data_IF_802402091756
#
_entry.id   IF_802402091756
#
_cell.length_a   1.000
_cell.length_b   1.000
_cell.length_c   1.000
_cell.angle_alpha   90.00
_cell.angle_beta   90.00
_cell.angle_gamma   90.00
#
_symmetry.space_group_name_H-M   'P 1'
#
loop_
_entity.id
_entity.type
_entity.pdbx_description
1 polymer ?
#
# COMPACT_ATOMS: atom_id res chain seq x y z
N UNK A 1 27.29 4.34 -11.67
CA UNK A 1 27.46 3.19 -11.06
C UNK A 1 26.94 3.13 -9.21
N UNK A 2 27.28 2.89 -8.45
CA UNK A 2 26.87 2.96 -6.98
C UNK A 2 28.00 3.23 -6.52
N UNK A 3 27.94 4.27 -5.62
CA UNK A 3 29.08 4.94 -4.91
C UNK A 3 28.58 4.80 -3.68
N UNK A 4 29.83 3.93 -2.53
CA UNK A 4 29.83 4.01 -1.62
C UNK A 4 29.52 4.85 -0.38
N UNK A 5 30.24 6.34 -0.82
CA UNK A 5 30.55 7.40 -0.51
C UNK A 5 29.03 7.81 -0.08
N UNK A 6 27.79 7.59 -1.17
CA UNK A 6 26.69 7.74 -1.16
C UNK A 6 26.11 6.87 0.33
N UNK A 7 26.24 5.66 -0.22
CA UNK A 7 25.32 4.57 0.73
C UNK A 7 26.08 5.06 2.09
N UNK A 8 27.43 5.69 2.46
CA UNK A 8 27.80 5.44 3.84
C UNK A 8 27.32 6.93 4.64
N UNK A 9 26.88 8.23 3.66
CA UNK A 9 25.98 9.51 3.58
C UNK A 9 24.44 9.08 4.22
N UNK A 10 24.32 8.44 3.54
CA UNK A 10 22.49 8.06 3.73
C UNK A 10 22.24 7.08 4.92
N UNK A 11 23.09 5.86 5.31
CA UNK A 11 23.20 5.03 6.34
C UNK A 11 23.79 6.45 7.54
N UNK A 12 24.29 6.97 7.74
CA UNK A 12 24.81 8.04 9.01
C UNK A 12 23.77 9.22 9.09
N UNK A 13 22.80 9.56 7.83
CA UNK A 13 21.63 10.44 7.66
C UNK A 13 20.41 9.97 8.70
N UNK A 14 20.55 8.23 8.21
CA UNK A 14 19.47 7.75 8.42
C UNK A 14 19.82 7.51 10.21
N UNK A 15 20.96 7.05 10.96
CA UNK A 15 21.23 6.72 12.04
C UNK A 15 21.24 8.23 12.74
N UNK A 16 21.70 9.48 11.97
CA UNK A 16 21.53 10.70 13.12
C UNK A 16 20.39 11.24 13.48
N UNK A 17 19.44 11.29 12.30
CA UNK A 17 18.21 11.69 12.23
C UNK A 17 17.08 10.89 12.89
N UNK A 18 16.87 9.90 12.98
CA UNK A 18 16.50 8.54 13.86
C UNK A 18 16.53 9.02 15.51
N UNK A 19 18.54 8.60 15.81
CA UNK A 19 18.49 8.63 17.16
C UNK A 19 18.75 10.13 17.97
N UNK A 20 18.16 11.27 17.57
CA UNK A 20 18.26 12.73 17.76
C UNK A 20 19.65 12.74 17.82
N UNK A 21 20.69 12.58 17.04
CA UNK A 21 22.50 12.94 17.48
C UNK A 21 23.35 11.90 18.23
N UNK A 22 22.75 10.84 19.11
CA UNK A 22 23.35 9.80 19.73
C UNK A 22 24.92 9.25 18.74
N UNK A 23 26.01 9.02 19.74
CA UNK A 23 27.20 8.23 19.03
C UNK A 23 26.63 7.17 17.98
N UNK A 24 27.25 6.87 16.61
CA UNK A 24 27.14 5.72 15.90
C UNK A 24 28.46 4.68 15.68
N UNK A 25 28.35 3.43 16.41
CA UNK A 25 29.53 2.67 16.46
C UNK A 25 29.33 2.18 15.01
N UNK A 26 31.02 2.38 14.86
CA UNK A 26 31.66 1.72 13.45
C UNK A 26 31.29 0.44 13.01
N UNK A 27 31.09 -0.28 14.02
CA UNK A 27 31.04 -2.07 13.73
C UNK A 27 29.04 -2.19 13.15
N UNK A 28 28.31 -0.97 13.60
CA UNK A 28 26.76 -0.88 13.08
C UNK A 28 26.91 -0.53 12.07
N UNK A 29 27.64 0.41 11.62
CA UNK A 29 27.70 1.17 10.13
C UNK A 29 28.05 -0.08 9.44
N UNK A 30 29.28 -0.55 9.40
CA UNK A 30 29.94 -1.64 8.97
C UNK A 30 29.24 -2.94 8.31
N UNK A 31 28.05 -3.19 9.19
CA UNK A 31 27.09 -4.41 9.40
C UNK A 31 25.83 -4.17 8.20
N UNK A 32 25.67 -2.59 8.49
CA UNK A 32 24.43 -2.18 7.64
C UNK A 32 24.95 -1.35 6.00
N UNK A 33 26.57 -1.07 6.23
CA UNK A 33 26.68 -1.16 4.46
C UNK A 33 27.11 -2.59 3.91
N UNK A 34 27.42 -3.29 4.36
CA UNK A 34 27.29 -4.57 3.31
C UNK A 34 25.75 -5.03 3.42
N UNK A 35 24.88 -4.81 4.08
CA UNK A 35 23.32 -5.38 3.90
C UNK A 35 22.84 -4.72 3.24
N UNK A 36 23.31 -3.06 2.78
CA UNK A 36 22.53 -2.05 2.34
C UNK A 36 23.33 -2.70 0.32
N UNK A 37 24.18 -3.08 0.31
CA UNK A 37 25.20 -3.11 -0.57
C UNK A 37 24.77 -4.63 -1.19
N UNK A 38 24.06 -5.63 -0.52
CA UNK A 38 23.41 -6.64 -0.79
C UNK A 38 22.03 -6.45 -1.44
N UNK A 39 21.67 -6.20 -0.61
CA UNK A 39 20.05 -5.39 -1.22
C UNK A 39 20.12 -5.02 -2.61
N UNK A 40 20.51 -3.88 -2.69
CA UNK A 40 20.95 -3.26 -3.85
C UNK A 40 21.54 -4.04 -5.02
N UNK A 41 22.70 -4.80 -4.87
CA UNK A 41 23.15 -5.69 -5.80
C UNK A 41 22.33 -6.63 -6.26
N UNK A 42 21.26 -7.45 -5.14
CA UNK A 42 19.84 -7.92 -5.46
C UNK A 42 19.23 -7.27 -6.44
N UNK A 43 18.93 -6.46 -6.00
CA UNK A 43 17.62 -5.87 -7.02
C UNK A 43 17.86 -5.08 -7.98
N UNK A 44 19.17 -4.75 -8.46
CA UNK A 44 20.19 -4.56 -10.43
C UNK A 44 20.66 -5.43 -10.36
N UNK A 45 20.72 -6.96 -10.19
CA UNK A 45 20.95 -8.20 -10.19
C UNK A 45 22.88 -8.34 -11.04
N UNK A 46 23.10 -7.04 -10.15
CA UNK A 46 24.50 -7.20 -9.92
C UNK A 46 25.30 -7.53 -8.60
N UNK A 47 26.87 -7.82 -8.55
CA UNK A 47 27.77 -7.54 -7.71
C UNK A 47 28.66 -7.03 -7.18
N UNK A 48 27.93 -6.29 -6.34
CA UNK A 48 28.95 -5.13 -5.63
C UNK A 48 30.04 -6.10 -4.73
N UNK A 49 31.65 -5.09 -4.97
CA UNK A 49 32.42 -6.11 -4.29
C UNK A 49 33.14 -4.84 -3.20
N UNK A 50 32.59 -3.95 -2.01
CA UNK A 50 32.99 -3.20 -1.39
C UNK A 50 34.20 -3.52 -0.16
N UNK A 51 35.27 -2.86 -0.01
CA UNK A 51 35.65 -3.10 0.99
C UNK A 51 35.56 -1.88 2.32
N UNK A 52 34.98 -2.07 2.94
CA UNK A 52 34.20 -1.25 4.23
C UNK A 52 35.52 0.00 4.54
N UNK A 53 36.43 -0.65 5.09
CA UNK A 53 37.19 0.08 5.53
C UNK A 53 38.46 0.96 4.67
N UNK A 54 38.26 0.83 3.25
CA UNK A 54 39.12 1.19 2.60
C UNK A 54 37.96 2.56 1.80
N UNK A 55 36.96 2.33 1.48
CA UNK A 55 35.89 2.98 1.67
C UNK A 55 34.97 3.97 2.48
N UNK A 56 35.30 3.58 3.67
CA UNK A 56 35.15 4.65 4.65
C UNK A 56 36.44 5.25 4.98
N UNK A 57 37.48 5.02 4.67
CA UNK A 57 38.71 6.36 5.02
C UNK A 57 38.84 7.15 3.97
N UNK A 58 38.64 6.66 2.59
CA UNK A 58 37.79 8.00 1.66
C UNK A 58 37.08 9.11 2.20
N UNK A 59 35.66 7.91 2.73
CA UNK A 59 34.42 8.89 3.34
C UNK A 59 35.16 10.01 4.48
N UNK A 60 36.09 9.69 5.46
CA UNK A 60 36.45 10.17 6.23
C UNK A 60 37.58 11.51 5.67
N UNK A 61 38.33 11.55 5.12
CA UNK A 61 39.06 12.62 3.90
C UNK A 61 38.03 13.29 3.20
N UNK A 62 37.23 13.06 2.27
CA UNK A 62 36.39 13.64 1.86
C UNK A 62 35.60 14.93 2.37
N UNK A 63 35.58 14.37 4.27
CA UNK A 63 34.63 14.95 5.27
C UNK A 63 34.96 16.03 6.11
N UNK A 64 36.27 16.15 5.78
CA UNK A 64 36.96 17.40 6.23
C UNK A 64 37.08 17.55 7.59
N UNK A 65 36.96 16.84 8.49
CA UNK A 65 37.11 16.69 10.20
C UNK A 65 35.36 17.11 10.54
N UNK A 66 34.52 16.92 9.85
CA UNK A 66 33.22 17.63 10.02
C UNK A 66 32.17 16.19 10.77
N UNK A 67 33.45 15.14 11.54
CA UNK A 67 32.61 14.38 12.38
C UNK A 67 33.86 14.27 13.63
N UNK A 68 33.83 13.46 14.54
CA UNK A 68 34.89 12.97 14.84
C UNK A 68 34.75 11.51 15.13
N UNK A 69 35.93 10.65 15.35
CA UNK A 69 35.99 9.46 15.86
C UNK A 69 36.31 9.25 17.05
N UNK A 70 35.61 8.89 17.92
CA UNK A 70 36.22 8.09 19.10
C UNK A 70 35.58 6.92 19.80
N UNK A 71 36.97 6.28 20.32
CA UNK A 71 36.21 5.16 20.62
C UNK A 71 35.29 4.14 19.83
N UNK A 72 36.00 3.94 18.41
CA UNK A 72 35.34 3.48 17.42
C UNK A 72 33.53 3.69 17.55
N UNK A 73 33.51 5.33 17.40
CA UNK A 73 32.36 5.66 17.36
C UNK A 73 32.11 7.31 16.62
N UNK A 74 31.51 7.28 16.02
CA UNK A 74 31.41 8.60 15.25
C UNK A 74 30.25 9.28 16.02
N UNK A 75 30.98 10.53 16.53
CA UNK A 75 30.37 11.48 17.28
C UNK A 75 30.16 12.61 16.90
N UNK A 76 28.86 13.02 16.35
CA UNK A 76 28.16 14.41 15.27
C UNK A 76 28.56 15.48 16.54
N UNK A 77 28.55 16.70 15.94
CA UNK A 77 29.10 17.86 16.28
C UNK A 77 27.57 18.71 17.20
N UNK A 78 26.51 18.97 15.69
CA UNK A 78 25.59 19.50 15.89
C UNK A 78 24.91 19.04 14.89
N UNK A 79 23.54 19.91 14.29
CA UNK A 79 22.74 19.68 13.31
C UNK A 79 23.06 19.98 11.63
N UNK A 80 23.88 21.34 12.21
CA UNK A 80 24.39 21.55 10.11
C UNK A 80 25.16 21.14 10.12
N UNK A 81 26.04 20.03 10.62
CA UNK A 81 26.63 18.61 10.41
C UNK A 81 26.32 18.07 9.28
N UNK A 82 25.15 17.84 9.32
CA UNK A 82 24.60 16.77 8.28
C UNK A 82 24.55 17.18 6.43
N UNK A 83 24.14 18.75 7.10
CA UNK A 83 23.94 19.31 5.96
C UNK A 83 25.03 19.73 4.72
N UNK A 84 25.92 20.34 5.48
CA UNK A 84 27.66 20.58 5.13
C UNK A 84 28.35 18.89 4.86
N UNK A 85 27.77 17.79 5.19
CA UNK A 85 28.46 16.65 5.01
C UNK A 85 27.58 16.40 3.49
N UNK A 86 26.79 16.01 3.39
CA UNK A 86 25.70 16.14 1.86
C UNK A 86 26.81 17.22 1.41
N UNK A 87 26.79 18.38 1.57
CA UNK A 87 27.40 19.16 0.36
C UNK A 87 28.77 18.86 -0.24
N UNK A 88 29.74 18.22 0.84
CA UNK A 88 30.75 18.27 0.61
C UNK A 88 31.18 16.87 -0.09
N UNK A 89 30.00 15.60 0.25
CA UNK A 89 30.04 14.36 -0.77
C UNK A 89 29.36 14.77 -1.65
N UNK A 90 28.78 15.27 -2.06
CA UNK A 90 27.87 15.53 -3.50
C UNK A 90 29.04 16.61 -4.47
N UNK A 91 29.85 17.78 -3.90
CA UNK A 91 30.67 18.18 -4.19
C UNK A 91 31.92 17.18 -4.91
N UNK A 92 32.18 16.59 -4.07
CA UNK A 92 33.33 15.24 -4.61
C UNK A 92 33.19 14.46 -5.64
N UNK A 93 31.90 14.31 -6.16
CA UNK A 93 31.41 13.40 -7.00
C UNK A 93 30.54 14.40 -7.80
N UNK A 94 31.24 15.34 -8.01
CA UNK A 94 30.80 16.22 -9.18
C UNK A 94 30.34 16.11 -10.72
N UNK A 95 31.60 15.43 -10.94
CA UNK A 95 31.57 15.01 -12.53
C UNK A 95 31.56 13.31 -12.33
N UNK A 96 30.63 12.82 -11.25
CA UNK A 96 30.22 11.74 -11.57
C UNK A 96 28.72 10.74 -12.14
N UNK A 97 28.77 10.47 -12.65
CA UNK A 97 27.27 9.49 -13.17
C UNK A 97 26.38 9.31 -11.39
N UNK A 98 25.57 9.78 -11.29
CA UNK A 98 24.58 9.16 -9.89
C UNK A 98 23.52 8.34 -10.44
N UNK A 99 23.54 8.26 -11.78
CA UNK A 99 21.88 7.82 -11.98
C UNK A 99 21.71 6.39 -11.32
N UNK A 100 22.95 5.59 -10.73
CA UNK A 100 22.61 4.47 -9.60
C UNK A 100 22.06 4.51 -8.71
N UNK A 101 22.42 6.10 -7.69
CA UNK A 101 22.57 6.62 -6.72
C UNK A 101 21.23 6.54 -5.78
N UNK A 102 19.95 6.88 -6.99
CA UNK A 102 18.72 6.88 -6.44
C UNK A 102 18.09 5.47 -5.86
N UNK A 103 19.04 4.48 -6.34
CA UNK A 103 18.37 2.90 -5.47
C UNK A 103 18.91 3.03 -4.16
N UNK A 104 19.29 3.69 -3.55
CA UNK A 104 19.96 3.38 -1.93
C UNK A 104 18.46 4.18 -1.15
N UNK A 105 18.38 5.58 -1.71
CA UNK A 105 17.38 6.01 -0.95
C UNK A 105 15.58 5.02 -1.18
N UNK A 106 15.64 4.42 -1.95
CA UNK A 106 14.54 3.19 -2.01
C UNK A 106 14.58 2.01 -1.09
N UNK A 107 16.12 1.74 -1.08
CA UNK A 107 16.32 0.43 -0.46
C UNK A 107 17.10 0.63 1.20
N UNK A 108 16.92 2.01 1.44
CA UNK A 108 17.40 2.22 2.83
C UNK A 108 16.63 1.93 4.16
N UNK A 109 15.56 2.26 3.56
CA UNK A 109 14.26 1.88 4.86
C UNK A 109 13.95 0.47 5.10
N UNK A 110 15.03 -0.15 5.24
CA UNK A 110 14.72 -1.94 4.91
C UNK A 110 14.91 -2.21 6.44
N UNK A 111 14.04 -3.10 7.11
CA UNK A 111 13.97 -3.58 8.91
C UNK A 111 15.61 -4.39 9.11
N UNK A 112 16.05 -4.90 8.23
CA UNK A 112 17.54 -5.41 8.39
C UNK A 112 18.74 -4.31 8.29
N UNK A 113 18.27 -3.30 7.79
CA UNK A 113 19.26 -1.89 7.90
C UNK A 113 19.00 -1.14 9.15
N UNK A 114 18.29 -1.17 9.42
CA UNK A 114 17.59 -0.59 11.39
C UNK A 114 17.93 -1.45 12.32
N UNK A 115 18.32 -2.72 12.07
CA UNK A 115 18.82 -3.72 13.22
C UNK A 115 20.17 -3.90 12.68
N UNK A 116 20.83 -3.61 12.14
CA UNK A 116 22.57 -3.33 12.07
C UNK A 116 23.27 -2.15 12.62
N UNK A 117 22.19 -0.97 11.86
CA UNK A 117 22.32 0.23 12.92
C UNK A 117 21.97 0.30 14.17
N UNK A 118 21.28 -0.87 14.88
CA UNK A 118 20.90 -0.53 16.75
C UNK A 118 19.66 0.21 16.31
N UNK A 119 18.84 0.79 15.22
CA UNK A 119 18.02 2.21 15.32
C UNK A 119 16.80 1.28 16.13
N UNK A 120 16.05 1.58 17.24
CA UNK A 120 14.87 1.69 17.84
C UNK A 120 13.36 1.97 17.20
N UNK A 121 12.53 1.90 17.04
CA UNK A 121 11.13 2.35 16.95
C UNK A 121 10.79 3.26 18.09
N UNK A 122 10.76 4.04 17.69
CA UNK A 122 10.04 5.38 18.76
C UNK A 122 8.54 5.50 19.03
N UNK A 123 7.58 4.50 18.75
CA UNK A 123 6.48 4.90 19.05
C UNK A 123 5.83 5.23 19.74
N UNK A 124 6.33 5.64 20.96
CA UNK A 124 5.82 6.38 22.31
C UNK A 124 5.75 7.59 21.63
N UNK A 125 6.56 8.55 21.31
CA UNK A 125 6.72 9.89 20.57
C UNK A 125 5.24 10.00 19.34
N UNK A 126 4.85 8.68 18.72
CA UNK A 126 4.22 8.94 17.78
C UNK A 126 3.11 8.35 18.21
N UNK A 127 2.68 8.09 19.31
CA UNK A 127 1.45 6.67 20.18
C UNK A 127 -0.08 7.46 19.71
N UNK A 128 -0.14 8.91 19.52
CA UNK A 128 -1.08 9.18 18.80
C UNK A 128 -1.95 8.95 17.66
N UNK A 129 -0.51 9.21 16.67
CA UNK A 129 -1.19 9.30 15.53
C UNK A 129 -1.42 7.75 15.06
N UNK A 130 -0.79 6.46 15.47
CA UNK A 130 -0.93 5.21 15.38
C UNK A 130 -2.21 4.42 16.18
N UNK A 131 -2.60 5.08 17.38
CA UNK A 131 -4.03 5.14 18.31
C UNK A 131 -5.33 5.65 17.38
N UNK A 132 -5.00 6.63 17.21
CA UNK A 132 -6.17 7.94 16.18
C UNK A 132 -6.24 7.02 15.07
N UNK A 133 -5.10 6.24 14.00
CA UNK A 133 -6.04 5.13 12.98
C UNK A 133 -6.47 4.07 13.13
N UNK A 134 -6.05 3.71 14.71
CA UNK A 134 -6.89 2.26 14.84
C UNK A 134 -8.16 2.87 15.47
N UNK A 135 -8.55 3.89 16.55
CA UNK A 135 -9.79 4.50 16.86
C UNK A 135 -10.45 4.64 15.65
N UNK A 136 -9.58 5.48 14.07
CA UNK A 136 -11.13 5.31 13.10
C UNK A 136 -11.33 4.12 12.30
N UNK A 137 -10.59 2.68 12.38
CA UNK A 137 -10.33 1.62 11.92
C UNK A 137 -11.41 0.82 12.80
N UNK A 138 -11.72 1.04 14.57
CA UNK A 138 -12.87 0.59 15.36
C UNK A 138 -14.46 1.29 15.26
N UNK A 139 -13.99 2.51 14.50
CA UNK A 139 -15.60 2.90 14.47
C UNK A 139 -15.97 3.02 13.00
N UNK A 140 -15.45 2.54 11.93
CA UNK A 140 -15.70 1.53 10.59
C UNK A 140 -16.09 0.25 10.68
N UNK A 141 -15.90 -0.62 11.91
CA UNK A 141 -16.38 -1.69 12.44
C UNK A 141 -17.37 -1.55 12.97
N UNK A 142 -17.81 -0.44 13.99
CA UNK A 142 -18.76 -0.58 14.61
C UNK A 142 -19.48 0.28 13.32
N UNK A 143 -19.78 1.10 12.44
CA UNK A 143 -20.60 1.11 11.53
C UNK A 143 -21.36 -0.24 10.80
N UNK A 144 -20.12 -0.60 10.10
CA UNK A 144 -20.50 -2.23 9.92
C UNK A 144 -21.57 -2.99 11.07
N UNK A 145 -21.48 -2.93 11.88
CA UNK A 145 -22.16 -3.79 13.07
C UNK A 145 -23.62 -2.90 13.64
N UNK A 146 -23.43 -1.68 13.33
CA UNK A 146 -24.83 -0.66 13.76
C UNK A 146 -25.91 -0.84 12.39
N UNK A 147 -25.31 -0.65 10.87
CA UNK A 147 -25.94 -1.29 9.83
C UNK A 147 -26.40 -2.81 9.92
N UNK A 148 -25.74 -4.12 10.22
CA UNK A 148 -26.21 -5.12 10.05
C UNK A 148 -27.13 -5.77 10.89
N UNK A 149 -27.39 -4.11 12.09
CA UNK A 149 -28.06 -4.62 13.04
C UNK A 149 -29.32 -4.30 12.97
N UNK A 150 -29.55 -2.87 12.36
CA UNK A 150 -30.21 -2.02 12.38
C UNK A 150 -30.69 -1.89 10.81
N UNK A 151 -30.13 -2.11 9.40
CA UNK A 151 -30.38 -1.78 8.14
C UNK A 151 -30.04 -0.67 8.02
N UNK A 152 -29.59 0.16 8.79
CA UNK A 152 -29.69 1.65 9.14
C UNK A 152 -28.12 2.27 8.88
N UNK A 153 -27.55 3.26 8.57
CA UNK A 153 -25.89 3.71 8.85
C UNK A 153 -26.28 5.00 9.75
N UNK A 154 -25.63 4.65 10.84
CA UNK A 154 -25.83 5.91 11.87
C UNK A 154 -25.34 7.23 11.64
N UNK A 155 -26.01 8.03 10.64
CA UNK A 155 -25.03 9.64 10.73
C UNK A 155 -24.28 10.06 11.20
N UNK A 156 -24.65 10.12 12.88
CA UNK A 156 -23.91 10.72 13.90
C UNK A 156 -21.83 10.06 14.10
N UNK A 157 -22.59 8.51 13.59
CA UNK A 157 -21.06 7.76 13.59
C UNK A 157 -20.69 8.27 12.63
N UNK A 158 -21.06 8.13 10.99
CA UNK A 158 -19.84 8.60 10.45
C UNK A 158 -19.65 10.24 10.28
N UNK A 159 -20.20 11.38 11.09
CA UNK A 159 -19.70 12.07 11.22
C UNK A 159 -18.49 12.64 12.24
N UNK A 160 -18.77 11.28 13.14
CA UNK A 160 -17.52 11.15 14.21
C UNK A 160 -16.21 10.53 13.37
N UNK A 161 -16.46 9.90 12.71
CA UNK A 161 -15.45 8.91 12.23
C UNK A 161 -14.64 10.17 10.95
N UNK A 162 -15.98 11.28 10.45
CA UNK A 162 -15.44 11.65 9.42
C UNK A 162 -14.31 13.00 10.56
N UNK A 163 -14.59 13.38 11.49
CA UNK A 163 -13.70 14.09 12.71
C UNK A 163 -12.49 13.74 12.63
N UNK A 164 -12.69 12.52 13.13
CA UNK A 164 -11.64 11.72 13.71
C UNK A 164 -10.56 11.63 12.30
N UNK A 165 -10.63 10.92 11.06
CA UNK A 165 -10.15 11.55 10.06
C UNK A 165 -9.13 12.67 9.71
N UNK A 166 -10.29 13.98 9.95
CA UNK A 166 -9.84 15.02 9.44
C UNK A 166 -8.61 15.89 11.04
N UNK A 167 -8.96 15.04 11.97
CA UNK A 167 -7.68 15.39 12.84
C UNK A 167 -6.75 14.53 12.65
N UNK A 168 -6.45 13.53 11.89
CA UNK A 168 -5.23 12.90 11.59
C UNK A 168 -4.73 13.83 10.80
N UNK A 169 -5.64 13.94 9.52
CA UNK A 169 -5.00 14.50 8.28
C UNK A 169 -4.26 15.94 8.93
N UNK A 170 -4.88 16.82 9.52
CA UNK A 170 -4.55 17.64 10.48
C UNK A 170 -3.25 17.36 11.27
N UNK A 171 -3.05 16.19 11.60
CA UNK A 171 -1.71 15.78 12.81
C UNK A 171 -0.50 15.67 11.77
N UNK A 172 -1.12 15.15 11.00
CA UNK A 172 -0.11 14.14 9.80
C UNK A 172 0.65 15.43 9.21
N UNK A 173 -0.14 16.78 8.61
CA UNK A 173 0.38 17.85 7.50
C UNK A 173 1.17 19.13 9.14
N UNK A 174 1.21 18.44 10.01
CA UNK A 174 1.87 19.29 11.22
C UNK A 174 3.32 18.53 11.02
N UNK A 175 3.82 16.86 10.78
CA UNK A 175 5.09 16.31 10.94
C UNK A 175 6.45 17.13 9.95
N UNK A 176 7.48 16.99 10.31
CA UNK A 176 8.46 17.26 9.80
C UNK A 176 8.87 15.86 8.97
N UNK A 177 10.33 16.27 8.20
CA UNK A 177 10.77 14.95 7.64
C UNK A 177 11.24 14.25 8.30
N UNK A 178 12.06 14.64 9.47
CA UNK A 178 12.65 14.01 10.41
C UNK A 178 11.95 12.87 11.24
N UNK A 179 10.13 13.92 11.39
CA UNK A 179 9.29 12.62 12.09
C UNK A 179 9.04 11.83 10.97
N UNK A 180 8.65 11.79 9.31
CA UNK A 180 8.60 11.02 8.81
C UNK A 180 9.28 9.87 8.65
N UNK A 181 10.76 10.08 8.76
CA UNK A 181 11.83 8.96 8.84
C UNK A 181 11.36 8.15 10.20
N UNK A 182 11.20 8.70 11.04
CA UNK A 182 10.63 8.14 12.68
C UNK A 182 9.82 7.50 12.72
N UNK A 183 8.91 7.57 11.59
CA UNK A 183 7.69 6.80 11.08
C UNK A 183 7.57 5.34 9.99
N UNK A 184 8.83 5.49 9.32
CA UNK A 184 9.02 4.71 8.54
C UNK A 184 9.74 3.60 9.12
N UNK A 185 10.71 3.95 10.23
CA UNK A 185 11.08 2.85 11.04
C UNK A 185 10.13 1.76 11.93
N UNK A 186 9.30 2.82 12.22
CA UNK A 186 8.17 1.93 13.18
C UNK A 186 7.14 1.43 12.35
N UNK A 187 6.79 1.67 10.40
CA UNK A 187 5.97 0.92 9.76
C UNK A 187 6.70 -0.38 9.61
N UNK A 188 8.25 0.12 9.93
CA UNK A 188 9.26 -1.28 9.26
C UNK A 188 8.89 -2.40 9.73
N UNK A 189 9.07 -1.91 11.61
CA UNK A 189 8.87 -3.07 12.49
C UNK A 189 7.42 -3.45 12.59
N UNK A 190 6.70 -2.73 12.27
CA UNK A 190 4.96 -3.21 12.03
C UNK A 190 5.39 -4.45 11.06
N UNK A 191 5.50 -3.97 9.73
CA UNK A 191 5.46 -4.56 8.72
C UNK A 191 6.05 -5.80 8.97
N UNK A 192 7.11 -6.33 9.42
CA UNK A 192 8.26 -7.46 9.88
C UNK A 192 7.09 -8.35 11.00
N UNK A 193 6.25 -7.47 11.81
CA UNK A 193 5.41 -8.11 12.86
C UNK A 193 4.29 -8.71 12.81
N UNK A 194 3.51 -8.25 11.19
CA UNK A 194 2.06 -8.48 10.57
C UNK A 194 2.14 -9.14 9.25
N UNK A 195 3.35 -8.90 8.02
CA UNK A 195 2.84 -8.91 7.17
C UNK A 195 3.62 -10.22 7.08
N UNK A 196 3.26 -11.18 6.18
CA UNK A 196 3.84 -12.27 5.72
C UNK A 196 4.62 -12.53 4.56
N UNK A 197 5.27 -13.59 4.26
CA UNK A 197 5.88 -13.75 3.11
C UNK A 197 5.56 -14.47 2.18
N UNK A 198 4.49 -14.73 1.35
CA UNK A 198 4.14 -15.74 0.80
C UNK A 198 4.31 -15.56 -1.06
N UNK A 199 3.98 -16.76 -1.43
CA UNK A 199 4.55 -16.53 -3.01
C UNK A 199 3.43 -15.50 -3.70
N UNK A 200 2.09 -15.29 -2.95
CA UNK A 200 1.38 -14.45 -3.84
C UNK A 200 1.58 -13.08 -3.86
N UNK A 201 2.14 -12.58 -5.02
CA UNK A 201 2.20 -11.23 -4.76
C UNK A 201 1.30 -10.01 -4.50
N UNK A 202 -0.08 -10.41 -3.91
CA UNK A 202 -0.98 -9.33 -3.35
C UNK A 202 -1.27 -9.79 -1.72
N UNK A 203 -0.15 -10.45 -1.83
CA UNK A 203 -0.61 -11.18 -0.14
C UNK A 203 -0.52 -10.34 1.18
N UNK A 204 -0.32 -9.32 1.17
CA UNK A 204 0.41 -8.09 1.57
C UNK A 204 -0.82 -6.58 1.51
N UNK A 205 -1.51 -6.44 0.25
CA UNK A 205 -2.48 -5.63 -0.34
C UNK A 205 -3.62 -5.18 0.84
N UNK A 206 -4.07 -4.16 0.61
CA UNK A 206 -4.89 -3.98 1.52
C UNK A 206 -6.19 -4.84 1.52
N UNK A 207 -6.82 -4.67 0.46
CA UNK A 207 -7.83 -5.24 -0.18
C UNK A 207 -7.98 -6.54 -0.22
N UNK A 208 -6.65 -7.36 -0.43
CA UNK A 208 -6.08 -8.79 -0.54
C UNK A 208 -6.27 -9.40 1.05
N UNK A 209 -5.91 -8.75 2.09
CA UNK A 209 -6.48 -8.92 3.20
C UNK A 209 -7.33 -9.02 3.92
N UNK A 210 -7.78 -7.88 3.52
CA UNK A 210 -9.75 -7.30 4.08
C UNK A 210 -10.58 -8.45 3.47
N UNK A 211 -9.77 -8.72 1.71
CA UNK A 211 -11.03 -9.92 1.13
C UNK A 211 -10.80 -11.36 1.30
N UNK A 212 -9.18 -11.51 1.28
CA UNK A 212 -8.56 -13.11 1.45
C UNK A 212 -8.14 -13.68 2.65
N UNK A 213 -7.76 -12.66 3.36
CA UNK A 213 -6.50 -13.00 4.58
C UNK A 213 -7.50 -14.28 5.43
N UNK A 214 -6.85 -15.19 5.97
CA UNK A 214 -7.21 -16.52 7.10
C UNK A 214 -6.86 -15.51 8.11
N UNK A 215 -6.01 -14.44 8.03
CA UNK A 215 -4.57 -14.26 9.23
C UNK A 215 -5.51 -13.32 10.15
N UNK A 216 -5.49 -13.40 11.49
CA UNK A 216 -6.14 -12.15 12.30
C UNK A 216 -4.84 -11.45 12.84
N UNK A 217 -3.66 -11.88 12.20
CA UNK A 217 -2.27 -10.96 12.74
C UNK A 217 -2.04 -9.93 11.25
N UNK A 218 -2.47 -10.12 10.06
CA UNK A 218 -2.78 -9.50 9.02
C UNK A 218 -3.76 -8.44 9.20
N UNK A 219 -4.94 -9.11 9.37
CA UNK A 219 -5.96 -7.49 9.80
C UNK A 219 -4.92 -7.17 10.67
N UNK A 220 -4.36 -6.82 11.64
CA UNK A 220 -3.58 -6.03 12.65
C UNK A 220 -2.86 -4.69 11.79
N UNK A 221 -2.42 -5.24 10.71
CA UNK A 221 -1.93 -4.31 9.90
C UNK A 221 -2.61 -3.07 9.26
N UNK A 222 -3.51 -3.26 8.86
CA UNK A 222 -4.97 -2.54 8.16
C UNK A 222 -4.68 -1.16 9.22
N UNK A 223 -4.09 -1.17 10.55
CA UNK A 223 -4.47 0.16 11.55
C UNK A 223 -3.35 0.76 11.24
N UNK A 224 -2.21 0.36 10.52
CA UNK A 224 -1.26 1.72 10.07
C UNK A 224 -1.25 2.15 8.26
N UNK A 225 -2.68 1.40 7.65
CA UNK A 225 -2.24 1.43 6.55
C UNK A 225 -2.22 3.02 6.11
N UNK A 226 -3.18 3.78 7.15
CA UNK A 226 -3.65 4.93 6.56
C UNK A 226 -2.36 6.15 6.65
N UNK A 227 -1.53 5.75 7.73
CA UNK A 227 0.26 6.41 7.60
C UNK A 227 0.68 6.01 6.33
N UNK A 228 0.59 4.53 6.10
CA UNK A 228 1.36 4.45 4.69
C UNK A 228 1.10 5.01 3.56
N UNK A 229 -0.99 5.19 3.37
CA UNK A 229 -0.94 5.81 2.45
C UNK A 229 -0.65 7.23 2.53
N UNK A 230 -0.99 8.15 3.20
CA UNK A 230 -0.77 9.37 3.65
C UNK A 230 1.17 9.33 3.50
N UNK A 231 2.44 9.12 3.13
CA UNK A 231 3.37 8.73 3.02
C UNK A 231 3.70 8.80 1.37
N UNK A 232 2.78 8.18 1.01
CA UNK A 232 3.38 7.78 -0.32
C UNK A 232 2.23 8.91 -1.22
N UNK A 233 1.06 9.57 -0.56
CA UNK A 233 0.97 11.07 -1.12
C UNK A 233 1.98 11.72 -0.99
N UNK A 234 2.56 11.99 -0.57
CA UNK A 234 3.46 12.83 -0.17
C UNK A 234 4.67 12.76 -1.37
N UNK A 235 5.37 11.76 -1.53
CA UNK A 235 6.50 11.27 -2.92
C UNK A 235 6.21 11.35 -3.66
N UNK A 236 4.65 11.46 -4.52
CA UNK A 236 4.26 11.89 -5.47
C UNK A 236 3.97 13.50 -5.52
N UNK A 237 4.12 14.09 -4.23
CA UNK A 237 4.24 15.65 -4.55
C UNK A 237 5.57 16.25 -4.86
N UNK A 238 6.21 15.11 -4.39
CA UNK A 238 8.08 15.85 -3.95
C UNK A 238 8.78 14.95 -5.71
N UNK A 239 8.21 14.24 -6.23
CA UNK A 239 8.85 13.39 -7.49
C UNK A 239 8.20 15.01 -8.46
N UNK A 240 6.93 15.79 -8.43
CA UNK A 240 6.49 16.70 -9.53
C UNK A 240 7.40 18.33 -8.86
N UNK A 241 8.47 18.58 -9.66
CA UNK A 241 9.31 19.29 -9.72
C UNK A 241 10.24 19.90 -8.45
N UNK A 242 11.83 19.71 -8.89
CA UNK A 242 12.87 20.26 -8.57
C UNK A 242 12.63 21.87 -8.66
N UNK A 243 11.99 22.83 -8.05
CA UNK A 243 11.51 23.95 -7.60
C UNK A 243 12.81 25.13 -7.56
N UNK A 244 13.73 24.27 -7.97
CA UNK A 244 15.13 25.16 -7.66
C UNK A 244 15.58 25.79 -9.00
N UNK A 245 15.15 25.45 -10.42
CA UNK A 245 16.01 26.05 -11.63
C UNK A 245 14.91 27.11 -12.16
N UNK A 246 13.90 27.47 -11.41
CA UNK A 246 12.93 28.75 -11.79
C UNK A 246 14.01 30.24 -11.69
N UNK A 247 14.50 30.74 -12.34
CA UNK A 247 14.95 32.18 -12.16
C UNK A 247 13.68 33.28 -11.85
N UNK A 248 14.31 33.48 -10.28
CA UNK A 248 13.41 34.84 -9.90
C UNK A 248 13.87 35.58 -11.02
N UNK A 249 13.32 35.98 -12.14
CA UNK A 249 13.17 37.54 -12.35
C UNK A 249 11.98 37.90 -12.99
N UNK A 250 11.44 38.68 -12.65
CA UNK A 250 10.42 39.59 -13.30
C UNK A 250 9.54 39.43 -14.45
N UNK A 251 8.09 38.15 -14.12
CA UNK A 251 7.61 37.71 -15.06
C UNK A 251 6.54 38.26 -14.30
N UNK A 252 5.13 38.43 -15.41
CA UNK A 252 3.50 38.73 -14.37
C UNK A 252 3.17 37.22 -13.99
N UNK A 253 2.43 37.31 -12.74
CA UNK A 253 1.99 36.19 -12.59
C UNK A 253 0.99 35.30 -13.23
N UNK A 254 0.27 36.00 -14.50
CA UNK A 254 -0.48 35.64 -15.71
C UNK A 254 0.94 34.88 -16.99
N UNK A 255 1.95 35.04 -16.40
CA UNK A 255 2.80 34.63 -17.74
C UNK A 255 3.31 33.12 -16.95
N UNK A 256 3.29 33.24 -15.15
CA UNK A 256 3.88 31.83 -14.64
C UNK A 256 3.05 30.99 -15.03
N UNK A 257 1.98 31.18 -14.73
CA UNK A 257 0.85 29.94 -14.69
C UNK A 257 0.62 29.92 -16.14
N UNK A 258 0.87 30.83 -17.31
CA UNK A 258 1.11 30.08 -18.48
C UNK A 258 2.16 28.81 -18.78
N UNK A 259 3.48 29.11 -18.58
CA UNK A 259 4.12 28.47 -18.30
C UNK A 259 3.90 27.17 -17.59
N UNK A 260 3.39 27.25 -16.17
CA UNK A 260 2.74 26.07 -15.73
C UNK A 260 1.71 25.14 -16.26
N UNK A 261 0.99 25.83 -16.55
CA UNK A 261 -0.13 24.94 -17.34
C UNK A 261 0.08 24.30 -18.46
N UNK A 262 1.61 25.12 -19.30
CA UNK A 262 2.29 24.75 -20.71
C UNK A 262 3.06 23.34 -20.37
N UNK A 263 3.95 23.05 -19.14
CA UNK A 263 4.60 22.58 -18.39
C UNK A 263 4.06 21.57 -17.70
N UNK A 264 2.97 21.52 -17.80
CA UNK A 264 2.79 20.19 -17.09
C UNK A 264 2.25 18.87 -17.77
N UNK A 265 3.15 18.47 -18.29
CA UNK A 265 2.96 17.22 -19.51
C UNK A 265 1.68 16.83 -19.18
N UNK A 266 0.21 16.61 -19.70
CA UNK A 266 -0.85 15.87 -19.53
C UNK A 266 -0.68 15.48 -18.40
N UNK A 267 -1.79 15.80 -17.42
CA UNK A 267 -2.13 15.02 -16.08
C UNK A 267 -2.65 13.12 -16.35
N UNK A 268 -2.42 12.95 -16.87
CA UNK A 268 -1.98 11.42 -17.10
C UNK A 268 -1.69 11.24 -15.47
N UNK A 269 -2.86 10.98 -14.84
CA UNK A 269 -3.18 10.37 -13.70
C UNK A 269 -3.15 8.85 -14.28
N UNK A 270 -1.51 8.47 -13.94
CA UNK A 270 -1.16 7.03 -13.92
C UNK A 270 -2.40 6.32 -13.59
N UNK A 271 -3.48 5.24 -14.51
CA UNK A 271 -4.42 5.05 -14.34
C UNK A 271 -3.62 3.60 -13.49
N UNK A 272 -4.29 3.26 -12.21
CA UNK A 272 -3.93 2.38 -11.61
C UNK A 272 -5.31 1.27 -11.43
N UNK A 273 -4.59 0.13 -12.38
CA UNK A 273 -5.56 -0.78 -12.26
C UNK A 273 -6.45 -1.23 -11.16
N UNK A 274 -5.54 -1.51 -9.86
CA UNK A 274 -5.82 -2.32 -8.80
C UNK A 274 -7.28 -1.11 -8.35
N UNK A 275 -6.67 -0.30 -8.12
CA UNK A 275 -7.31 0.98 -7.32
C UNK A 275 -9.07 0.99 -8.41
N UNK A 276 -9.06 1.41 -9.48
CA UNK A 276 -10.12 0.69 -10.27
C UNK A 276 -10.67 -0.65 -10.39
N UNK A 277 -10.13 -1.54 -10.09
CA UNK A 277 -10.74 -2.72 -9.92
C UNK A 277 -11.64 -2.95 -8.29
N UNK A 278 -11.09 -2.29 -7.18
CA UNK A 278 -11.33 -2.46 -6.14
C UNK A 278 -12.59 -1.13 -5.90
N UNK A 279 -12.36 -0.62 -6.65
CA UNK A 279 -13.35 0.77 -6.65
C UNK A 279 -14.95 -0.14 -7.46
N UNK A 280 -14.59 -0.64 -8.39
CA UNK A 280 -15.47 -1.38 -9.15
C UNK A 280 -16.43 -2.34 -8.09
N UNK A 281 -15.41 -2.94 -6.93
CA UNK A 281 -15.89 -4.13 -6.32
C UNK A 281 -16.51 -3.27 -5.14
N UNK A 282 -16.04 -2.51 -4.94
CA UNK A 282 -16.94 -1.91 -3.94
C UNK A 282 -18.45 -1.44 -3.96
N UNK A 283 -18.36 -0.94 -5.22
CA UNK A 283 -19.75 -0.65 -5.75
C UNK A 283 -20.64 -1.79 -6.13
N UNK A 284 -19.97 -2.79 -6.92
CA UNK A 284 -20.97 -3.84 -6.70
C UNK A 284 -20.99 -4.84 -5.69
N UNK A 285 -20.27 -4.44 -4.43
CA UNK A 285 -20.74 -5.35 -3.13
C UNK A 285 -21.64 -4.39 -2.51
N UNK A 286 -21.59 -3.05 -2.42
CA UNK A 286 -22.54 -2.44 -2.12
C UNK A 286 -23.91 -2.81 -2.33
N UNK A 287 -24.37 -2.78 -3.65
CA UNK A 287 -25.27 -3.55 -4.41
C UNK A 287 -25.87 -4.68 -4.01
N UNK A 288 -25.18 -5.49 -4.03
CA UNK A 288 -25.42 -7.11 -3.29
C UNK A 288 -26.26 -7.03 -2.19
N UNK A 289 -25.08 -6.36 -1.03
CA UNK A 289 -25.46 -6.09 -0.08
C UNK A 289 -27.27 -5.85 0.42
N UNK A 290 -27.57 -5.03 -0.70
CA UNK A 290 -29.19 -4.41 -0.10
C UNK A 290 -30.07 -5.13 -0.82
N UNK A 291 -29.25 -6.35 -1.94
CA UNK A 291 -30.65 -7.60 -2.43
C UNK A 291 -30.35 -8.48 -1.24
N UNK A 292 -29.18 -8.90 -0.52
CA UNK A 292 -29.33 -9.65 0.59
C UNK A 292 -30.42 -9.62 1.45
N UNK A 293 -31.41 -11.02 2.12
CA UNK A 293 -31.64 -10.71 3.44
C UNK A 293 -30.72 -10.87 4.36
N UNK A 294 -31.06 -10.56 5.93
CA UNK A 294 -30.88 -10.60 7.02
C UNK A 294 -30.05 -12.30 7.60
N UNK A 295 -29.08 -12.38 7.17
CA UNK A 295 -28.52 -13.76 7.49
C UNK A 295 -26.88 -13.45 7.70
N UNK A 296 -26.39 -14.70 8.66
CA UNK A 296 -25.19 -14.27 9.96
C UNK A 296 -23.52 -13.73 8.99
N UNK A 297 -23.91 -14.16 7.66
CA UNK A 297 -23.01 -13.92 6.57
C UNK A 297 -22.52 -12.72 6.22
N UNK A 298 -23.78 -12.18 6.26
CA UNK A 298 -23.58 -10.49 5.38
C UNK A 298 -23.41 -9.45 6.50
N UNK A 299 -23.49 -9.84 7.93
CA UNK A 299 -22.16 -8.96 8.72
C UNK A 299 -21.12 -9.39 8.19
N UNK A 300 -20.07 -10.43 8.01
CA UNK A 300 -18.99 -10.00 7.89
C UNK A 300 -18.28 -9.59 6.22
N UNK A 301 -19.92 -9.56 5.02
CA UNK A 301 -19.50 -8.58 4.17
C UNK A 301 -19.76 -7.13 4.24
N UNK A 302 -20.57 -7.00 5.44
CA UNK A 302 -20.71 -5.42 5.81
C UNK A 302 -19.46 -4.87 6.31
N UNK A 303 -18.74 -5.67 7.00
CA UNK A 303 -17.32 -5.56 7.91
C UNK A 303 -16.16 -5.52 6.72
N UNK A 304 -15.64 -6.20 5.49
CA UNK A 304 -15.02 -6.22 4.65
C UNK A 304 -16.01 -4.81 3.47
N UNK A 305 -16.77 -4.47 3.20
CA UNK A 305 -17.51 -3.05 2.73
C UNK A 305 -16.85 -1.81 3.53
N UNK A 306 -17.07 -1.90 4.91
CA UNK A 306 -16.11 -0.71 6.17
C UNK A 306 -14.91 -0.96 5.85
N UNK A 307 -14.24 -1.87 5.82
CA UNK A 307 -12.33 -1.90 5.52
C UNK A 307 -12.07 -1.67 4.54
N UNK A 308 -12.82 -1.33 3.36
CA UNK A 308 -12.49 -1.21 2.30
C UNK A 308 -12.92 0.20 2.09
N UNK A 309 -14.09 1.02 2.27
CA UNK A 309 -13.87 2.67 2.99
C UNK A 309 -12.44 3.03 3.29
N UNK A 310 -12.53 2.66 4.00
CA UNK A 310 -11.53 2.85 5.68
C UNK A 310 -9.99 3.04 5.05
N UNK A 311 -10.04 2.19 3.49
CA UNK A 311 -8.56 1.71 2.92
C UNK A 311 -8.24 2.52 1.66
N UNK A 312 -9.38 3.15 1.42
CA UNK A 312 -9.30 3.95 -0.05
C UNK A 312 -9.84 5.18 -0.56
N UNK A 313 -9.19 6.18 0.15
CA UNK A 313 -9.21 7.62 0.51
C UNK A 313 -10.11 8.09 -0.52
N UNK A 314 -10.37 7.77 -1.82
CA UNK A 314 -11.65 8.80 -2.68
C UNK A 314 -12.59 8.13 -2.81
N UNK A 315 -13.28 6.57 -1.92
CA UNK A 315 -14.30 6.20 -2.23
C UNK A 315 -14.64 6.72 -0.15
N UNK A 316 -13.93 6.80 1.02
CA UNK A 316 -14.12 6.74 2.16
C UNK A 316 -14.59 8.82 2.05
N UNK A 317 -13.77 9.84 0.86
CA UNK A 317 -14.28 10.93 1.39
C UNK A 317 -15.81 11.19 0.69
N UNK A 318 -15.93 10.37 -0.40
CA UNK A 318 -17.49 10.48 -0.70
C UNK A 318 -18.48 10.04 0.13
N UNK A 319 -17.84 8.66 0.89
CA UNK A 319 -18.62 7.76 1.74
C UNK A 319 -19.28 9.19 3.08
N UNK A 320 -18.47 9.62 3.27
CA UNK A 320 -17.86 10.46 4.85
C UNK A 320 -18.87 11.68 4.40
N UNK A 321 -19.33 12.37 3.12
CA UNK A 321 -19.80 13.24 2.68
C UNK A 321 -21.67 12.79 2.36
N UNK A 322 -21.13 11.82 1.57
CA UNK A 322 -22.41 11.64 1.47
C UNK A 322 -23.67 10.27 2.21
N UNK A 323 -22.75 10.20 3.53
CA UNK A 323 -22.69 9.04 4.38
C UNK A 323 -23.71 7.57 3.79
N UNK A 324 -23.39 7.60 2.83
CA UNK A 324 -23.94 6.28 1.74
C UNK A 324 -22.91 5.83 0.52
N UNK A 325 -22.82 4.62 -0.32
CA UNK A 325 -22.66 5.10 -1.32
C UNK A 325 -23.44 4.34 -2.26
N UNK A 326 -25.03 4.87 -1.91
CA UNK A 326 -25.86 4.60 -3.27
C UNK A 326 -25.64 5.48 -4.80
N UNK A 327 -25.56 6.40 -4.40
CA UNK A 327 -25.00 7.11 -5.41
C UNK A 327 -23.80 7.14 -5.76
N UNK A 328 -22.92 6.40 -5.44
CA UNK A 328 -21.21 6.04 -5.96
C UNK A 328 -21.84 5.63 -7.69
N UNK A 329 -21.22 6.05 -8.42
CA UNK A 329 -21.64 5.23 -9.71
C UNK A 329 -20.39 4.26 -9.91
N UNK A 330 -20.67 3.44 -10.86
CA UNK A 330 -19.33 2.19 -10.85
C UNK A 330 -17.74 3.64 -11.94
N UNK A 331 -16.89 3.27 -11.73
CA UNK A 331 -15.55 3.80 -12.72
C UNK A 331 -16.56 3.63 -14.09
N UNK A 332 -15.64 5.06 -14.77
CA UNK A 332 -16.39 4.61 -16.05
C UNK A 332 -14.96 4.23 -16.66
N UNK A 333 -15.20 3.35 -17.81
CA UNK A 333 -13.96 2.61 -18.76
C UNK A 333 -14.08 3.48 -19.83
N UNK A 334 -12.79 4.01 -20.13
CA UNK A 334 -12.20 4.83 -20.85
C UNK A 334 -11.01 3.75 -22.08
N UNK A 335 -11.62 3.38 -23.15
CA UNK A 335 -10.84 2.29 -24.03
C UNK A 335 -9.39 2.91 -23.77
N UNK A 336 -9.12 3.92 -23.85
CA UNK A 336 -7.93 4.81 -24.32
C UNK A 336 -6.60 4.13 -23.08
N UNK A 337 -7.44 3.82 -21.77
CA UNK A 337 -6.36 3.33 -20.51
C UNK A 337 -6.18 2.01 -20.16
N UNK A 338 -6.68 1.18 -21.70
CA UNK A 338 -6.75 -0.66 -21.38
C UNK A 338 -5.42 -0.84 -22.45
N UNK A 339 -4.40 -1.91 -22.14
CA UNK A 339 -3.76 -2.85 -23.01
C UNK A 339 -4.28 -4.25 -22.60
N UNK A 340 -3.66 -4.92 -23.98
CA UNK A 340 -4.17 -6.52 -23.69
C UNK A 340 -3.77 -7.24 -22.34
N UNK A 341 -2.61 -6.03 -21.73
CA UNK A 341 -2.86 -7.00 -20.23
C UNK A 341 -3.32 -6.72 -18.84
N UNK A 342 -4.07 -5.72 -19.49
CA UNK A 342 -5.15 -4.93 -18.54
C UNK A 342 -5.82 -5.77 -17.05
N UNK A 343 -5.49 -5.61 -16.13
CA UNK A 343 -6.06 -6.66 -15.11
C UNK A 343 -5.10 -7.99 -14.78
N UNK A 344 -4.65 -8.44 -16.00
CA UNK A 344 -4.09 -9.65 -15.64
C UNK A 344 -3.47 -10.36 -14.49
N UNK A 345 -2.90 -9.31 -13.85
CA UNK A 345 -2.09 -9.25 -12.53
C UNK A 345 -3.31 -10.25 -11.51
N UNK A 346 -4.41 -10.11 -11.73
CA UNK A 346 -6.08 -10.74 -11.10
C UNK A 346 -5.92 -11.83 -11.37
N UNK A 347 -5.77 -12.69 -12.57
CA UNK A 347 -6.05 -13.88 -12.75
C UNK A 347 -5.75 -14.62 -12.01
N UNK A 348 -4.60 -15.06 -11.59
CA UNK A 348 -3.95 -15.46 -10.23
C UNK A 348 -4.99 -15.93 -8.94
N UNK A 349 -5.39 -14.86 -8.85
CA UNK A 349 -6.05 -14.61 -7.43
C UNK A 349 -7.73 -15.35 -8.09
N UNK A 350 -8.22 -14.96 -9.20
CA UNK A 350 -9.54 -15.20 -9.37
C UNK A 350 -9.14 -16.68 -9.99
N UNK A 351 -8.53 -17.40 -10.06
CA UNK A 351 -8.32 -19.38 -10.50
C UNK A 351 -8.09 -19.36 -8.70
N UNK A 352 -7.47 -19.20 -7.72
CA UNK A 352 -7.54 -19.67 -6.59
C UNK A 352 -9.49 -18.95 -5.92
N UNK A 353 -9.66 -17.93 -6.46
CA UNK A 353 -11.43 -17.81 -5.73
C UNK A 353 -12.03 -19.05 -6.44
N UNK A 354 -11.70 -19.54 -7.55
CA UNK A 354 -12.62 -20.44 -7.85
C UNK A 354 -12.52 -21.67 -6.73
N UNK A 355 -11.04 -22.28 -6.79
CA UNK A 355 -11.13 -23.57 -5.79
C UNK A 355 -11.97 -23.58 -4.54
N UNK A 356 -11.91 -22.37 -3.84
CA UNK A 356 -12.44 -21.82 -2.57
C UNK A 356 -14.34 -22.46 -2.74
N UNK A 357 -15.13 -22.48 -4.04
CA UNK A 357 -16.15 -23.26 -4.35
C UNK A 357 -15.95 -24.75 -3.86
N UNK A 358 -14.82 -25.44 -3.16
CA UNK A 358 -14.97 -27.02 -3.53
C UNK A 358 -15.11 -27.03 -2.21
N UNK A 359 -16.59 -26.73 -1.09
CA UNK A 359 -17.14 -27.55 -0.19
C UNK A 359 -18.56 -27.87 -0.15
N UNK A 360 -18.64 -29.15 0.46
CA UNK A 360 -19.89 -29.71 0.31
C UNK A 360 -20.44 -29.55 1.26
N UNK A 361 -21.86 -28.81 1.14
CA UNK A 361 -23.19 -28.11 1.50
C UNK A 361 -22.76 -28.85 3.35
N UNK A 362 -23.14 -30.01 3.61
CA UNK A 362 -22.81 -30.63 4.66
C UNK A 362 -22.27 -29.48 5.74
N UNK A 363 -21.07 -29.04 5.39
CA UNK A 363 -19.86 -28.73 5.88
C UNK A 363 -19.77 -27.15 6.09
N UNK A 364 -20.53 -26.59 4.94
CA UNK A 364 -20.55 -24.90 5.11
C UNK A 364 -20.85 -24.08 6.40
N UNK A 365 -19.88 -23.10 7.21
CA UNK A 365 -20.38 -22.35 7.74
C UNK A 365 -20.54 -21.21 7.55
N UNK A 366 -21.32 -20.09 8.23
CA UNK A 366 -21.25 -18.42 7.69
C UNK A 366 -20.01 -18.27 6.83
N UNK A 367 -19.54 -18.23 7.73
CA UNK A 367 -17.53 -17.85 7.09
C UNK A 367 -17.53 -18.23 6.11
N UNK A 368 -17.73 -19.55 5.81
CA UNK A 368 -17.35 -20.28 4.50
C UNK A 368 -18.25 -19.63 3.28
N UNK A 369 -19.39 -19.40 3.85
CA UNK A 369 -20.66 -18.32 2.84
C UNK A 369 -19.91 -16.96 2.74
N UNK A 370 -19.27 -16.47 3.68
CA UNK A 370 -19.27 -15.21 3.42
C UNK A 370 -18.07 -15.29 2.24
N UNK A 371 -17.39 -16.04 2.68
CA UNK A 371 -15.87 -16.10 1.74
C UNK A 371 -16.16 -16.84 0.31
N UNK A 372 -17.02 -17.82 0.14
CA UNK A 372 -17.74 -17.96 -1.28
C UNK A 372 -18.24 -16.46 -1.79
N UNK A 373 -19.23 -16.06 -1.19
CA UNK A 373 -19.53 -14.53 -1.78
C UNK A 373 -18.60 -13.61 -2.42
N UNK A 374 -17.46 -13.13 -1.53
CA UNK A 374 -16.84 -12.59 -1.87
C UNK A 374 -15.96 -12.69 -3.11
N UNK A 375 -15.50 -14.40 -2.76
CA UNK A 375 -14.38 -15.33 -4.26
C UNK A 375 -15.38 -14.58 -5.38
N UNK A 376 -16.77 -15.02 -4.97
CA UNK A 376 -18.30 -14.77 -6.03
C UNK A 376 -18.07 -13.52 -7.03
N UNK A 377 -18.14 -12.20 -5.72
CA UNK A 377 -17.79 -10.90 -6.23
C UNK A 377 -16.80 -10.55 -6.92
N UNK A 378 -15.19 -10.93 -6.67
CA UNK A 378 -14.21 -11.23 -7.25
C UNK A 378 -14.08 -11.55 -8.43
N UNK A 379 -14.35 -12.88 -8.33
CA UNK A 379 -14.77 -12.94 -10.00
C UNK A 379 -15.14 -12.58 -11.21
N UNK A 380 -16.56 -12.27 -10.28
CA UNK A 380 -17.64 -11.48 -11.36
C UNK A 380 -17.10 -10.09 -11.43
N UNK A 381 -16.47 -9.33 -10.83
CA UNK A 381 -15.69 -7.68 -10.81
C UNK A 381 -14.96 -8.52 -12.28
N UNK A 382 -13.95 -9.09 -12.09
CA UNK A 382 -12.57 -9.64 -13.04
C UNK A 382 -13.73 -9.44 -14.33
N UNK A 383 -14.82 -10.47 -14.03
CA UNK A 383 -15.17 -10.70 -15.74
C UNK A 383 -15.64 -10.17 -16.44
N UNK A 384 -16.17 -8.83 -15.50
CA UNK A 384 -16.58 -7.48 -16.31
C UNK A 384 -15.80 -6.81 -16.75
N UNK A 385 -14.81 -6.55 -16.10
CA UNK A 385 -13.87 -5.41 -16.25
C UNK A 385 -12.37 -6.41 -17.08
N UNK A 386 -12.08 -7.16 -17.30
CA UNK A 386 -10.75 -7.93 -17.76
C UNK A 386 -11.06 -7.85 -19.73
N UNK A 387 -9.92 -7.90 -20.50
CA UNK A 387 -10.76 -7.44 -21.77
C UNK A 387 -10.28 -8.52 -22.48
N UNK A 388 -9.49 -9.43 -21.44
CA UNK A 388 -8.40 -10.60 -21.83
C UNK A 388 -9.44 -11.61 -22.26
N UNK A 389 -10.16 -12.23 -23.48
CA UNK A 389 -11.19 -12.53 -23.53
C UNK A 389 -11.00 -14.26 -23.19
N UNK A 390 -9.53 -14.68 -23.75
CA UNK A 390 -9.02 -16.00 -23.42
C UNK A 390 -9.25 -16.22 -21.81
N UNK A 391 -8.90 -15.35 -20.98
CA UNK A 391 -8.74 -15.92 -19.62
C UNK A 391 -10.12 -15.82 -19.01
N UNK A 392 -11.18 -15.14 -19.64
CA UNK A 392 -12.57 -14.82 -19.28
C UNK A 392 -13.57 -16.33 -19.38
N UNK A 393 -13.17 -16.90 -20.79
CA UNK A 393 -13.62 -18.14 -21.44
C UNK A 393 -12.82 -19.33 -20.00
N UNK A 394 -11.50 -19.40 -20.04
CA UNK A 394 -10.57 -20.02 -19.39
C UNK A 394 -11.55 -20.44 -18.06
N UNK A 395 -11.52 -18.97 -17.29
CA UNK A 395 -12.54 -18.95 -16.05
C UNK A 395 -13.43 -19.08 -15.97
N UNK A 396 -14.43 -19.06 -16.63
CA UNK A 396 -16.15 -19.85 -17.15
C UNK A 396 -15.91 -21.46 -17.55
N UNK A 397 -14.76 -21.63 -17.89
CA UNK A 397 -14.77 -23.16 -18.19
C UNK A 397 -14.30 -23.88 -17.53
N UNK A 398 -13.39 -23.20 -16.21
CA UNK A 398 -12.87 -24.07 -15.05
C UNK A 398 -14.41 -24.11 -13.95
N UNK A 399 -14.92 -23.01 -13.68
CA UNK A 399 -16.52 -22.87 -12.90
C UNK A 399 -17.12 -24.09 -13.70
N UNK A 400 -18.01 -23.87 -15.18
CA UNK A 400 -18.60 -24.90 -15.71
C UNK A 400 -18.04 -26.28 -15.45
N UNK A 401 -16.87 -26.81 -15.50
CA UNK A 401 -16.10 -28.14 -15.16
C UNK A 401 -16.20 -28.48 -14.15
N UNK A 402 -15.80 -27.87 -13.04
CA UNK A 402 -15.70 -28.55 -11.48
C UNK A 402 -16.62 -28.83 -11.13
N UNK A 403 -16.16 -30.01 -9.88
CA UNK A 403 -17.18 -30.62 -8.37
C UNK A 403 -18.38 -29.67 -7.87
N UNK A 404 -17.91 -28.62 -7.77
CA UNK A 404 -18.56 -27.96 -6.96
C UNK A 404 -19.90 -26.89 -8.00
N UNK A 405 -19.90 -27.26 -9.63
CA UNK A 405 -20.90 -26.95 -10.10
C UNK A 405 -21.85 -27.92 -10.59
N UNK A 406 -21.17 -29.18 -10.34
CA UNK A 406 -21.76 -30.35 -11.15
C UNK A 406 -22.83 -31.13 -10.40
N UNK A 407 -22.45 -31.02 -9.19
CA UNK A 407 -22.62 -32.48 -8.18
C UNK A 407 -23.64 -31.51 -7.03
N UNK A 408 -24.60 -32.83 -6.54
CA UNK A 408 -25.64 -32.02 -5.69
C UNK A 408 -25.59 -32.05 -4.46
N UNK A 409 -23.84 -32.23 -3.89
CA UNK A 409 -23.61 -32.19 -2.87
C UNK A 409 -23.28 -30.80 -2.44
N UNK A 410 -23.12 -29.73 -3.54
CA UNK A 410 -22.80 -28.41 -3.58
C UNK A 410 -23.65 -27.69 -3.87
N UNK A 411 -25.02 -27.74 -3.66
CA UNK A 411 -26.20 -26.87 -4.14
C UNK A 411 -25.89 -25.26 -3.77
N UNK A 412 -25.47 -25.05 -2.39
CA UNK A 412 -25.04 -24.20 -2.26
C UNK A 412 -23.93 -23.10 -2.82
N UNK A 413 -23.34 -23.63 -3.19
CA UNK A 413 -22.11 -23.04 -3.75
C UNK A 413 -22.13 -22.81 -5.35
N UNK A 414 -23.22 -24.36 -6.02
CA UNK A 414 -23.35 -23.68 -7.07
C UNK A 414 -25.16 -22.37 -7.49
N UNK A 415 -25.40 -22.42 -6.35
CA UNK A 415 -26.43 -21.01 -6.02
C UNK A 415 -25.66 -19.61 -6.33
N UNK A 416 -24.95 -19.88 -5.29
CA UNK A 416 -23.74 -18.49 -5.22
C UNK A 416 -23.14 -18.02 -6.64
N UNK A 417 -22.83 -19.22 -7.55
CA UNK A 417 -21.99 -18.64 -8.94
C UNK A 417 -23.28 -18.79 -10.34
N UNK A 418 -24.86 -19.03 -9.71
CA UNK A 418 -25.48 -18.89 -10.53
C UNK A 418 -26.11 -17.62 -10.42
N UNK A 419 -26.25 -16.88 -8.76
CA UNK A 419 -26.92 -15.68 -8.55
C UNK A 419 -25.93 -14.69 -8.76
N UNK A 420 -24.57 -14.67 -8.41
CA UNK A 420 -23.87 -13.66 -8.75
C UNK A 420 -22.76 -13.92 -9.79
N UNK A 421 -21.91 -14.72 -10.53
CA UNK A 421 -21.40 -14.38 -11.46
C UNK A 421 -22.02 -15.09 -12.56
N UNK A 422 -23.17 -15.30 -12.65
CA UNK A 422 -23.44 -15.67 -14.30
C UNK A 422 -25.44 -15.03 -14.22
N UNK A 423 -26.06 -14.61 -13.12
CA UNK A 423 -27.12 -13.95 -13.40
C UNK A 423 -27.54 -12.40 -14.40
N UNK A 424 -26.60 -11.85 -14.24
CA UNK A 424 -26.22 -10.72 -15.25
C UNK A 424 -25.79 -11.01 -16.52
N UNK A 425 -25.97 -11.95 -16.99
CA UNK A 425 -25.48 -11.98 -18.68
C UNK A 425 -26.59 -13.31 -19.32
N UNK A 426 -27.04 -12.54 -20.22
CA UNK A 426 -28.07 -13.58 -21.08
C UNK A 426 -27.01 -15.26 -21.19
N UNK A 427 -26.37 -15.48 -20.13
CA UNK A 427 -26.09 -16.72 -20.06
C UNK A 427 -27.08 -17.56 -19.55
N UNK A 428 -28.11 -17.92 -20.38
CA UNK A 428 -29.39 -19.25 -19.88
C UNK A 428 -28.60 -20.36 -19.76
N UNK A 429 -27.57 -20.64 -19.25
CA UNK A 429 -27.24 -22.12 -19.03
C UNK A 429 -27.86 -22.77 -18.34
N UNK A 430 -28.70 -23.57 -19.08
CA UNK A 430 -29.65 -24.99 -18.77
C UNK A 430 -28.86 -25.86 -18.58
N UNK A 431 -28.82 -25.79 -16.99
CA UNK A 431 -28.39 -27.17 -16.40
C UNK A 431 -29.18 -28.21 -17.00
N UNK A 432 -28.32 -29.27 -17.48
CA UNK A 432 -27.83 -30.49 -18.18
C UNK A 432 -28.04 -31.12 -16.91
N UNK A 433 -28.86 -31.68 -16.37
CA UNK A 433 -28.82 -32.70 -15.45
C UNK A 433 -29.35 -34.12 -16.40
N UNK A 434 -27.99 -34.59 -16.16
CA UNK A 434 -28.00 -36.10 -16.27
C UNK A 434 -28.06 -36.91 -15.85
#
# INVERSE_FOLDING_TARGET
MIHSEIMLLELIKLYYKTSDGEELELDNLEKAFYTLEELIGNQLNVILEYDFNQEFDKFEEMSENNFTIQDNRICFSDEEYLDLLEDLVLLALEDEDLTYDGFISNTLHNICIYRDLNIKPCYDKYTNLFSNCFTIMQNYLFLAYQEAKTGIINPILVSLVQSLVKQHEDYYAMLQDDDLIKIEVILSYFNEMYLVDDDCDFCNSDWYIILFSKHKKQLSSLNYQRIITSMEEDDISFSNYNKKDIPENDMEEDEQNSILDNLIPDKTYLFNEIDFFIRYYIVYLNQYLHKLEENGWKKDLLQQKYLLIATNPSIEEYFLKAKTLDGLDFPKLEKKWFTDGTFTSLYLTVIDCIEEFNFKDAFITDRDCSHMVTCALFIRSFLDLSINEEQKEEVKKRILNSNFYKKEDYLMASSFIDDIIFREQDMHLTRELK
#
